data_IF_854215549180
#
_entry.id   IF_854215549180
#
_cell.length_a   1.000
_cell.length_b   1.000
_cell.length_c   1.000
_cell.angle_alpha   90.00
_cell.angle_beta   90.00
_cell.angle_gamma   90.00
#
_symmetry.space_group_name_H-M   'P 1'
#
loop_
_entity.id
_entity.type
_entity.pdbx_description
1 polymer ?
#
# COMPACT_ATOMS: atom_id res chain seq x y z
N UNK A 1 10.55 -5.25 4.61
CA UNK A 1 9.97 -5.28 3.79
C UNK A 1 9.76 -3.33 3.73
N UNK A 2 9.78 -2.73 2.59
CA UNK A 2 9.88 -1.24 2.40
C UNK A 2 8.39 -1.16 1.79
N UNK A 3 7.45 0.14 2.07
CA UNK A 3 6.14 0.68 1.20
C UNK A 3 6.83 1.32 0.77
N UNK A 4 6.26 2.08 -0.22
CA UNK A 4 6.94 3.57 -1.00
C UNK A 4 5.35 4.00 -1.43
N UNK A 5 5.18 5.08 -0.16
CA UNK A 5 4.25 6.07 -1.08
C UNK A 5 4.15 7.47 -1.42
N UNK A 6 3.92 7.05 -3.09
CA UNK A 6 4.36 8.44 -3.93
C UNK A 6 2.77 9.17 -3.76
N UNK A 7 2.65 10.36 -3.47
CA UNK A 7 1.22 11.04 -3.30
C UNK A 7 1.80 13.14 -3.24
N UNK A 8 0.54 13.83 -4.29
CA UNK A 8 0.58 15.00 -3.74
C UNK A 8 0.51 15.17 -2.94
N UNK A 9 1.30 16.39 -2.51
CA UNK A 9 1.29 17.07 -0.99
C UNK A 9 0.82 18.05 -0.82
N UNK A 10 0.39 18.15 0.33
CA UNK A 10 -0.34 19.89 0.88
C UNK A 10 0.42 20.25 2.19
N UNK A 11 1.13 21.55 2.29
CA UNK A 11 1.98 22.15 3.42
C UNK A 11 0.90 23.19 3.94
N UNK A 12 0.12 23.81 4.99
CA UNK A 12 -0.18 24.71 5.45
C UNK A 12 0.42 25.73 6.47
N UNK A 13 1.30 26.39 6.40
CA UNK A 13 1.72 27.34 7.49
C UNK A 13 0.88 28.71 7.91
N UNK A 14 1.67 29.46 8.80
CA UNK A 14 1.14 30.82 9.64
C UNK A 14 1.94 31.62 9.63
N UNK A 15 2.71 32.52 8.76
CA UNK A 15 3.22 33.35 8.81
C UNK A 15 3.09 34.83 8.55
N UNK A 16 2.99 35.65 9.56
CA UNK A 16 2.84 36.85 9.57
C UNK A 16 1.54 36.88 9.78
N UNK A 17 0.52 36.47 10.29
CA UNK A 17 -0.83 36.31 9.67
C UNK A 17 -1.46 35.92 8.46
N UNK A 18 0.07 35.77 7.44
CA UNK A 18 -1.09 35.20 6.42
C UNK A 18 -0.86 33.67 6.64
N UNK A 19 -1.77 32.92 5.93
CA UNK A 19 -1.84 31.61 5.36
C UNK A 19 -1.11 31.39 4.43
N UNK A 20 -0.26 30.33 4.11
CA UNK A 20 0.35 30.19 3.00
C UNK A 20 0.56 28.57 2.62
N UNK A 21 -0.11 28.17 1.56
CA UNK A 21 -0.18 26.80 1.02
C UNK A 21 0.89 26.47 -0.08
N UNK A 22 1.59 25.16 0.16
CA UNK A 22 2.16 24.73 -0.60
C UNK A 22 1.91 23.31 -1.02
N UNK A 23 2.19 23.33 -2.46
CA UNK A 23 1.97 21.89 -3.24
C UNK A 23 3.53 21.45 -3.38
N UNK A 24 3.27 20.02 -3.91
CA UNK A 24 4.43 19.17 -3.91
C UNK A 24 3.98 17.77 -4.12
N UNK A 25 4.82 17.42 -4.69
CA UNK A 25 4.72 15.63 -4.74
C UNK A 25 5.78 15.07 -3.53
N UNK A 26 5.37 13.94 -2.77
CA UNK A 26 6.53 13.64 -2.04
C UNK A 26 6.18 12.06 -2.12
N UNK A 27 7.77 11.57 -2.01
CA UNK A 27 8.18 10.13 -1.80
C UNK A 27 7.99 9.78 0.01
N UNK A 28 7.48 8.85 -0.31
CA UNK A 28 7.92 8.18 2.13
C UNK A 28 7.79 6.81 1.66
N UNK A 29 9.33 6.43 2.00
CA UNK A 29 9.40 5.15 2.32
C UNK A 29 8.75 5.09 3.91
N UNK A 30 8.23 3.74 4.18
CA UNK A 30 7.38 3.11 5.02
C UNK A 30 8.40 1.83 5.53
N UNK A 31 9.45 1.59 6.57
CA UNK A 31 9.11 0.47 6.68
C UNK A 31 8.54 -0.24 7.36
N UNK A 32 8.07 -1.65 6.67
CA UNK A 32 6.57 -2.24 7.41
C UNK A 32 7.67 -3.78 7.75
N UNK A 33 7.43 -3.77 9.02
CA UNK A 33 7.60 -5.11 9.66
C UNK A 33 6.70 -6.21 9.91
N UNK A 34 6.64 -6.97 8.49
CA UNK A 34 5.73 -8.17 8.77
C UNK A 34 5.82 -9.17 9.89
N UNK A 35 4.98 -8.86 10.89
CA UNK A 35 4.92 -9.99 11.82
C UNK A 35 3.53 -10.54 11.94
N UNK A 36 2.58 -10.10 10.34
CA UNK A 36 1.36 -10.19 10.30
C UNK A 36 1.28 -11.40 9.32
N UNK A 37 0.82 -12.41 9.10
CA UNK A 37 0.84 -13.18 7.37
C UNK A 37 -0.63 -12.60 7.02
N UNK A 38 -1.31 -11.26 7.14
CA UNK A 38 -2.51 -10.81 6.81
C UNK A 38 -2.28 -9.36 6.13
N UNK A 39 -1.51 -9.73 4.90
CA UNK A 39 -1.51 -8.49 4.13
C UNK A 39 -2.77 -7.73 3.74
N UNK A 40 -4.03 -8.31 3.91
CA UNK A 40 -5.26 -7.64 3.92
C UNK A 40 -5.22 -6.22 4.90
N UNK A 41 -4.40 -6.51 5.83
CA UNK A 41 -4.62 -5.64 6.96
C UNK A 41 -3.92 -4.57 5.92
N UNK A 42 -3.20 -4.60 5.25
CA UNK A 42 -1.93 -3.01 4.57
C UNK A 42 -2.79 -2.93 4.01
N UNK A 43 -3.25 -3.83 2.87
CA UNK A 43 -4.04 -3.61 1.83
C UNK A 43 -5.99 -2.80 1.81
N UNK A 44 -6.52 -3.22 3.04
CA UNK A 44 -7.70 -2.84 3.20
C UNK A 44 -7.96 -1.28 4.18
N UNK A 45 -7.34 -1.18 4.90
CA UNK A 45 -7.27 -0.36 5.91
C UNK A 45 -6.58 1.04 5.54
N UNK A 46 -7.35 1.96 5.33
CA UNK A 46 -7.44 3.52 5.11
C UNK A 46 -7.33 3.93 6.38
N UNK A 47 -7.16 3.28 7.40
CA UNK A 47 -6.66 3.83 8.44
C UNK A 47 -5.26 3.27 8.85
N UNK A 48 -4.63 2.28 8.62
CA UNK A 48 -3.34 2.26 8.51
C UNK A 48 -2.63 3.45 7.79
N UNK A 49 -3.29 3.47 6.64
CA UNK A 49 -2.30 4.66 5.77
C UNK A 49 -2.44 5.89 6.05
N UNK A 50 -3.96 6.32 6.57
CA UNK A 50 -4.17 7.64 7.57
C UNK A 50 -3.16 8.11 8.42
N UNK A 51 -2.39 6.85 9.23
CA UNK A 51 -1.42 7.16 10.45
C UNK A 51 -0.29 7.50 9.21
N UNK A 52 -0.04 7.44 8.53
CA UNK A 52 1.15 7.44 7.73
C UNK A 52 0.94 8.54 6.27
N UNK A 53 -0.03 9.50 6.49
CA UNK A 53 -0.68 10.30 5.60
C UNK A 53 0.20 11.78 6.20
N UNK A 54 0.97 11.64 7.22
CA UNK A 54 1.92 12.38 7.52
C UNK A 54 3.32 12.54 7.36
N UNK A 55 3.62 13.64 6.73
CA UNK A 55 5.62 13.51 6.96
C UNK A 55 6.07 15.06 7.55
N UNK A 56 7.19 14.85 8.14
CA UNK A 56 7.84 16.49 8.31
C UNK A 56 8.89 16.01 7.52
N UNK A 57 9.50 17.34 6.65
CA UNK A 57 10.79 17.79 5.72
C UNK A 57 10.99 18.83 6.14
N UNK A 58 11.94 19.03 6.59
CA UNK A 58 12.25 20.58 7.14
C UNK A 58 11.62 21.17 8.23
N UNK A 59 11.33 20.16 8.66
CA UNK A 59 10.66 21.18 10.16
C UNK A 59 9.22 21.34 9.79
N UNK A 60 8.76 21.10 8.92
CA UNK A 60 7.50 21.28 8.07
C UNK A 60 6.92 20.16 8.28
N UNK A 61 5.05 20.15 8.60
CA UNK A 61 4.16 19.11 8.27
C UNK A 61 3.53 19.17 6.72
N UNK A 62 4.07 17.92 6.04
CA UNK A 62 3.58 17.72 4.85
C UNK A 62 2.26 16.86 5.28
N UNK A 63 0.99 17.20 4.68
CA UNK A 63 -0.31 15.94 3.76
C UNK A 63 -0.20 15.32 2.78
N UNK A 64 -0.34 14.18 2.62
CA UNK A 64 -0.50 13.33 1.69
C UNK A 64 -1.88 13.06 0.92
N UNK A 65 -2.24 13.62 -0.10
CA UNK A 65 -3.50 13.42 -0.53
C UNK A 65 -3.44 12.27 -1.46
N UNK A 66 -4.09 10.84 0.12
CA UNK A 66 -3.97 9.57 -0.52
C UNK A 66 -4.76 9.19 -1.78
N UNK A 67 -5.65 9.94 -2.22
CA UNK A 67 -7.00 9.42 -2.93
C UNK A 67 -5.91 9.66 -4.49
N UNK A 68 -5.22 10.14 -4.51
CA UNK A 68 -3.91 10.23 -5.90
C UNK A 68 -2.46 9.25 -5.68
N UNK A 69 -2.27 8.37 -4.27
CA UNK A 69 -1.27 7.82 -3.80
C UNK A 69 -1.11 6.78 -4.70
N UNK A 70 0.17 6.64 -5.53
CA UNK A 70 0.54 5.32 -6.11
C UNK A 70 1.43 4.71 -4.74
N UNK A 71 1.29 3.76 -4.64
CA UNK A 71 1.63 2.84 -3.43
C UNK A 71 2.28 1.50 -4.23
N UNK A 72 3.67 1.24 -4.14
CA UNK A 72 4.39 0.31 -4.14
C UNK A 72 4.81 -0.60 -2.88
N UNK A 73 4.97 -1.70 -2.57
CA UNK A 73 5.00 -2.89 -2.21
C UNK A 73 5.87 -3.76 -2.26
N UNK A 74 7.42 -3.71 -1.99
CA UNK A 74 7.96 -5.00 -2.59
C UNK A 74 7.82 -6.49 -2.20
N UNK A 75 6.67 -7.10 -2.87
CA UNK A 75 6.60 -8.60 -2.42
C UNK A 75 6.86 -9.19 -3.48
N UNK A 76 7.41 -10.26 -3.37
CA UNK A 76 7.08 -11.52 -4.38
C UNK A 76 6.37 -11.95 -4.34
N UNK A 77 5.71 -13.03 -5.30
CA UNK A 77 4.42 -13.30 -5.77
C UNK A 77 4.03 -14.72 -4.49
N UNK A 78 5.37 -15.23 -4.23
CA UNK A 78 5.96 -16.37 -3.72
C UNK A 78 5.61 -15.83 -1.96
N UNK A 79 5.53 -14.39 -1.87
CA UNK A 79 4.87 -13.86 -0.45
C UNK A 79 3.88 -13.57 -0.27
N UNK A 80 3.41 -13.39 -1.10
CA UNK A 80 2.10 -13.35 -1.84
C UNK A 80 1.35 -14.14 -1.69
N UNK A 81 1.57 -15.42 -1.99
CA UNK A 81 0.98 -16.85 -1.76
C UNK A 81 0.68 -17.29 -0.95
N UNK A 82 1.69 -17.84 -0.18
CA UNK A 82 1.87 -17.51 1.20
C UNK A 82 1.40 -17.10 2.39
N UNK A 83 1.22 -15.91 2.18
CA UNK A 83 0.11 -14.81 3.17
C UNK A 83 -1.32 -15.41 3.30
N UNK A 84 -1.75 -15.32 1.17
CA UNK A 84 -2.93 -15.89 0.72
C UNK A 84 -3.54 -17.31 1.82
N UNK A 85 -2.33 -18.00 1.62
CA UNK A 85 -2.71 -19.87 2.22
C UNK A 85 -2.87 -19.45 3.38
N UNK A 86 -2.26 -18.49 4.05
CA UNK A 86 -2.48 -18.61 5.76
C UNK A 86 -3.59 -17.86 6.22
N UNK A 87 -3.84 -17.01 5.07
CA UNK A 87 -5.58 -16.11 5.26
C UNK A 87 -6.73 -17.08 5.35
N UNK A 88 -6.61 -17.76 3.62
CA UNK A 88 -7.46 -19.01 3.50
C UNK A 88 -8.00 -20.02 4.55
N UNK A 89 -6.89 -20.30 5.34
CA UNK A 89 -7.01 -21.22 5.91
C UNK A 89 -7.88 -20.87 7.74
N UNK A 90 -7.53 -19.44 7.90
CA UNK A 90 -8.36 -18.54 9.31
C UNK A 90 -9.63 -18.55 8.24
N UNK A 91 -9.88 -18.19 7.08
CA UNK A 91 -11.10 -17.83 6.76
C UNK A 91 -11.95 -19.25 6.37
N UNK A 92 -11.53 -20.14 6.40
CA UNK A 92 -12.22 -21.43 5.47
C UNK A 92 -12.73 -21.06 4.06
N UNK A 93 -11.86 -19.95 3.63
CA UNK A 93 -11.34 -20.38 2.12
C UNK A 93 -10.68 -20.87 1.27
N UNK A 94 -10.61 -20.73 -0.05
CA UNK A 94 -8.97 -20.84 -1.07
C UNK A 94 -7.95 -19.75 -0.82
N UNK A 95 -7.23 -20.45 -1.04
CA UNK A 95 -5.94 -19.08 -1.99
C UNK A 95 -6.63 -18.10 -3.31
N UNK A 96 -7.69 -18.92 -4.05
CA UNK A 96 -7.51 -18.38 -4.86
C UNK A 96 -8.55 -17.23 -4.64
N UNK A 97 -9.56 -17.48 -3.72
CA UNK A 97 -10.82 -16.32 -3.17
C UNK A 97 -9.89 -14.90 -2.60
N UNK A 98 -8.98 -15.55 -1.66
CA UNK A 98 -8.14 -14.45 -1.16
C UNK A 98 -7.54 -13.34 -2.23
N UNK A 99 -7.40 -14.22 -3.37
CA UNK A 99 -6.31 -13.15 -3.59
C UNK A 99 -7.40 -12.48 -5.25
N UNK A 100 -8.37 -13.30 -5.40
CA UNK A 100 -9.71 -12.22 -6.03
C UNK A 100 -9.91 -11.26 -5.13
N UNK A 101 -10.22 -11.23 -4.11
CA UNK A 101 -10.72 -10.24 -3.45
C UNK A 101 -9.37 -8.96 -3.04
N UNK A 102 -8.14 -9.32 -2.38
CA UNK A 102 -6.99 -8.78 -2.56
C UNK A 102 -6.94 -7.79 -4.19
N UNK A 103 -6.96 -8.84 -5.75
CA UNK A 103 -7.04 -8.01 -6.87
C UNK A 103 -7.68 -6.68 -6.98
N UNK A 104 -9.02 -7.25 -6.45
CA UNK A 104 -10.16 -5.92 -6.27
C UNK A 104 -9.88 -4.91 -5.54
N UNK A 105 -8.63 -4.75 -4.99
CA UNK A 105 -8.42 -3.55 -4.29
C UNK A 105 -7.68 -2.49 -4.51
N UNK A 106 -8.45 -0.89 -4.49
CA UNK A 106 -7.89 -0.02 -5.29
C UNK A 106 -6.33 0.02 -5.85
N UNK A 107 -5.64 -0.18 -4.56
CA UNK A 107 -4.33 -0.01 -4.67
C UNK A 107 -3.61 -1.25 -4.53
N UNK A 108 -4.03 -2.20 -4.45
CA UNK A 108 -3.67 -3.91 -4.93
C UNK A 108 -2.32 -3.79 -5.03
N UNK A 109 -0.87 -4.33 -4.37
CA UNK A 109 0.13 -4.46 -5.06
C UNK A 109 0.53 -4.95 -6.20
N UNK A 110 1.23 -4.92 -7.27
CA UNK A 110 1.22 -5.66 -8.73
C UNK A 110 1.54 -6.73 -8.60
N UNK A 111 2.39 -7.04 -7.75
CA UNK A 111 2.97 -8.63 -7.16
C UNK A 111 1.39 -9.67 -6.66
N UNK A 112 0.17 -8.80 -6.42
CA UNK A 112 -1.37 -9.43 -5.62
C UNK A 112 -1.95 -10.29 -7.06
N UNK A 113 -1.67 -8.77 -8.02
CA UNK A 113 -2.58 -9.25 -9.22
C UNK A 113 -1.19 -10.04 -10.14
N UNK A 114 -0.51 -10.35 -9.66
CA UNK A 114 0.61 -11.27 -10.57
C UNK A 114 0.02 -12.44 -9.77
N UNK A 115 0.24 -12.93 -9.06
CA UNK A 115 -0.43 -14.21 -8.23
C UNK A 115 -1.55 -14.35 -8.44
N UNK A 116 -2.82 -13.49 -8.67
CA UNK A 116 -3.86 -13.42 -9.15
C UNK A 116 -4.57 -14.49 -10.35
N UNK A 117 -3.34 -13.46 -11.01
CA UNK A 117 -3.29 -14.28 -12.74
C UNK A 117 -2.36 -15.43 -12.73
N UNK A 118 -1.37 -15.65 -12.17
CA UNK A 118 -0.97 -16.96 -12.11
C UNK A 118 -1.94 -18.03 -11.59
N UNK A 119 -2.75 -17.75 -10.68
CA UNK A 119 -3.38 -18.73 -10.31
C UNK A 119 -5.10 -19.06 -11.00
N UNK A 120 -5.11 -18.25 -11.46
CA UNK A 120 -6.71 -18.12 -13.07
C UNK A 120 -5.84 -18.61 -14.47
N UNK A 121 -4.72 -18.08 -14.81
CA UNK A 121 -4.43 -18.07 -15.91
C UNK A 121 -3.22 -19.76 -16.35
N UNK A 122 -2.34 -19.62 -15.12
CA UNK A 122 -1.83 -20.21 -15.52
C UNK A 122 0.39 -20.27 -15.50
N UNK A 123 0.05 -18.96 -16.33
CA UNK A 123 0.74 -18.50 -16.61
C UNK A 123 1.99 -17.59 -16.05
N UNK A 124 3.19 -17.95 -15.81
CA UNK A 124 4.38 -16.81 -14.64
C UNK A 124 4.09 -15.81 -15.33
N UNK A 125 3.51 -14.58 -14.76
CA UNK A 125 3.82 -13.07 -14.81
C UNK A 125 4.54 -12.57 -14.31
N UNK A 126 5.64 -11.72 -15.33
CA UNK A 126 6.84 -11.52 -14.81
C UNK A 126 7.29 -10.22 -13.39
N UNK A 127 7.75 -10.97 -12.65
CA UNK A 127 7.84 -10.26 -11.34
C UNK A 127 8.74 -8.88 -11.45
N UNK A 128 7.94 -7.82 -11.38
CA UNK A 128 8.28 -6.28 -11.61
C UNK A 128 7.94 -5.67 -10.65
#
# INVERSE_FOLDING_TARGET
MYLEITAPAVCIEYENNARVTVHGEVSKEVDVEMPNPNLDYYLISDEWLIDHSRVTIDGRTWELDLSEAEITLELTIDEVRESAKLRAAEDYVTEEVILEEWAGFRHAPKAVQNAWNETVYGEPTPSV
#
